data_IF_095215416342
#
_entry.id   IF_095215416342
#
_cell.length_a   1.000
_cell.length_b   1.000
_cell.length_c   1.000
_cell.angle_alpha   90.00
_cell.angle_beta   90.00
_cell.angle_gamma   90.00
#
_symmetry.space_group_name_H-M   'P 1'
#
loop_
_entity.id
_entity.type
_entity.pdbx_description
1 polymer ?
#
# COMPACT_ATOMS: atom_id res chain seq x y z
N UNK A 1 5.22 12.27 7.40
CA UNK A 1 3.46 12.43 7.18
C UNK A 1 2.90 11.52 6.35
N UNK A 2 3.32 11.73 5.13
CA UNK A 2 2.58 11.09 3.90
C UNK A 2 2.21 9.63 4.07
N UNK A 3 3.04 8.82 4.91
CA UNK A 3 2.83 7.51 5.27
C UNK A 3 1.71 7.36 5.61
N UNK A 4 0.98 8.19 6.49
CA UNK A 4 -0.01 7.64 7.60
C UNK A 4 -1.42 7.41 6.60
N UNK A 5 -2.09 8.61 5.74
CA UNK A 5 -2.64 9.22 5.01
C UNK A 5 -2.80 8.40 3.99
N UNK A 6 -1.69 7.73 3.23
CA UNK A 6 -1.78 6.71 2.31
C UNK A 6 -1.80 5.29 2.91
N UNK A 7 -1.35 4.92 4.06
CA UNK A 7 -2.05 3.72 4.45
C UNK A 7 -3.57 3.69 5.07
N UNK A 8 -4.09 4.68 5.28
CA UNK A 8 -5.64 4.68 5.24
C UNK A 8 -6.04 4.56 4.24
N UNK A 9 -5.96 5.30 2.77
CA UNK A 9 -6.59 5.22 1.50
C UNK A 9 -5.77 3.28 1.12
N UNK A 10 -5.25 2.93 1.52
CA UNK A 10 -4.98 1.60 0.94
C UNK A 10 -5.52 0.84 2.26
N UNK A 11 -6.02 1.05 2.93
CA UNK A 11 -6.62 0.23 3.56
C UNK A 11 -8.58 0.27 3.00
N UNK A 12 -8.77 1.44 2.92
CA UNK A 12 -9.91 1.30 2.10
C UNK A 12 -10.36 0.80 0.96
N UNK A 13 -8.93 0.97 0.17
CA UNK A 13 -8.92 0.53 -0.87
C UNK A 13 -8.82 -1.02 -0.93
N UNK A 14 -7.97 -1.70 -0.32
CA UNK A 14 -8.07 -3.06 0.68
C UNK A 14 -9.20 -3.35 0.71
N UNK A 15 -10.15 -3.26 1.65
CA UNK A 15 -11.51 -2.78 2.09
C UNK A 15 -12.31 -3.48 0.80
N UNK A 16 -12.65 -2.68 -0.16
CA UNK A 16 -13.68 -2.58 -1.71
C UNK A 16 -13.09 -3.66 -1.97
N UNK A 17 -11.59 -3.56 -2.58
CA UNK A 17 -10.93 -5.41 -3.09
C UNK A 17 -11.57 -6.34 -3.01
N UNK A 18 -11.17 -6.68 -1.43
CA UNK A 18 -11.49 -7.88 -1.05
C UNK A 18 -12.47 -7.95 -1.43
N UNK A 19 -14.00 -7.43 -0.90
CA UNK A 19 -15.43 -7.78 -0.64
C UNK A 19 -16.14 -7.12 -1.58
N UNK A 20 -15.68 -6.15 -3.31
CA UNK A 20 -16.11 -5.60 -4.17
C UNK A 20 -15.44 -5.51 -5.55
N UNK A 21 -14.69 -6.76 -5.42
CA UNK A 21 -13.53 -6.86 -6.32
C UNK A 21 -13.76 -6.02 -8.04
N UNK A 22 -13.31 -4.58 -8.14
CA UNK A 22 -13.42 -4.79 -10.00
C UNK A 22 -13.93 -5.82 -10.64
N UNK A 23 -14.99 -6.26 -11.02
CA UNK A 23 -15.67 -7.23 -12.20
C UNK A 23 -15.06 -6.81 -13.27
N UNK A 24 -14.80 -5.92 -13.80
CA UNK A 24 -14.95 -5.73 -14.97
C UNK A 24 -13.09 -5.51 -15.86
N UNK A 25 -12.62 -6.34 -16.51
CA UNK A 25 -11.26 -5.51 -16.68
C UNK A 25 -11.32 -4.47 -17.75
N UNK A 26 -10.00 -3.34 -17.21
CA UNK A 26 -10.02 -2.63 -17.96
C UNK A 26 -8.56 -2.01 -17.68
N UNK A 27 -8.16 -1.02 -18.59
CA UNK A 27 -7.15 -0.50 -18.82
C UNK A 27 -6.44 -0.04 -17.64
N UNK A 28 -7.65 0.99 -16.66
CA UNK A 28 -7.52 2.34 -16.28
C UNK A 28 -7.07 2.47 -14.51
N UNK A 29 -7.84 1.24 -14.09
CA UNK A 29 -7.51 0.99 -12.56
C UNK A 29 -7.88 -0.49 -12.45
N UNK A 30 -7.53 -0.85 -11.02
CA UNK A 30 -7.06 -2.27 -10.48
C UNK A 30 -5.60 -2.72 -10.35
N UNK A 31 -5.44 -4.15 -9.97
CA UNK A 31 -4.40 -5.06 -10.14
C UNK A 31 -4.28 -5.01 -11.52
N UNK A 32 -3.16 -4.72 -12.30
CA UNK A 32 -3.32 -4.44 -13.57
C UNK A 32 -1.94 -5.40 -14.16
N UNK A 33 -1.30 -6.70 -13.40
CA UNK A 33 0.14 -7.49 -13.90
C UNK A 33 -0.43 -7.92 -14.99
N UNK A 34 0.70 -8.79 -16.20
CA UNK A 34 0.36 -9.20 -17.51
C UNK A 34 -0.32 -10.63 -17.16
N UNK A 35 0.01 -11.19 -16.15
CA UNK A 35 -0.60 -12.38 -15.37
C UNK A 35 -2.46 -12.62 -14.60
N UNK A 36 -2.15 -11.19 -14.19
CA UNK A 36 -3.61 -10.59 -13.19
C UNK A 36 -4.63 -10.48 -14.33
N UNK A 37 -4.40 -10.12 -15.80
CA UNK A 37 -5.24 -9.58 -17.01
C UNK A 37 -5.25 -10.76 -18.32
N UNK A 38 -4.41 -11.45 -17.97
CA UNK A 38 -4.56 -13.10 -18.70
C UNK A 38 -6.05 -13.51 -19.07
N UNK A 39 -6.91 -13.28 -17.93
CA UNK A 39 -8.27 -14.26 -18.21
C UNK A 39 -9.04 -13.45 -16.57
N UNK A 40 -10.27 -13.62 -17.23
CA UNK A 40 -11.48 -12.63 -15.87
C UNK A 40 -11.35 -13.53 -14.85
N UNK A 41 -10.95 -15.46 -14.34
CA UNK A 41 -11.10 -16.08 -13.47
C UNK A 41 -9.43 -15.30 -12.73
N UNK A 42 -8.38 -14.61 -13.57
CA UNK A 42 -7.05 -14.23 -12.98
C UNK A 42 -7.17 -12.58 -12.29
N UNK A 43 -8.65 -12.06 -13.08
CA UNK A 43 -8.83 -10.79 -12.91
C UNK A 43 -9.05 -10.60 -11.14
N UNK A 44 -10.53 -11.25 -10.99
CA UNK A 44 -10.90 -11.26 -10.37
C UNK A 44 -10.22 -11.74 -9.02
N UNK A 45 -9.55 -13.00 -9.03
CA UNK A 45 -8.82 -14.03 -8.12
C UNK A 45 -7.64 -12.38 -7.79
N UNK A 46 -6.72 -11.51 -8.54
CA UNK A 46 -5.86 -10.88 -8.19
C UNK A 46 -6.25 -9.37 -7.84
N UNK A 47 -7.88 -9.13 -8.03
CA UNK A 47 -8.36 -7.89 -7.25
C UNK A 47 -8.37 -8.74 -6.04
N UNK A 48 -9.10 -9.31 -5.32
CA UNK A 48 -9.39 -10.37 -3.80
C UNK A 48 -8.20 -10.23 -3.47
N UNK A 49 -6.66 -10.45 -3.57
CA UNK A 49 -6.04 -11.25 -3.16
C UNK A 49 -4.97 -9.98 -2.68
N UNK A 50 -4.86 -8.75 -3.79
CA UNK A 50 -4.56 -7.61 -3.78
C UNK A 50 -5.48 -7.13 -2.23
N UNK A 51 -6.70 -6.85 -2.27
CA UNK A 51 -7.11 -6.17 -1.38
C UNK A 51 -7.09 -7.17 0.14
N UNK A 52 -6.88 -8.70 0.43
CA UNK A 52 -6.55 -9.04 1.16
C UNK A 52 -5.46 -8.73 2.09
N UNK A 53 -4.36 -9.03 0.50
CA UNK A 53 -2.52 -8.37 1.06
C UNK A 53 -2.48 -7.55 1.60
N UNK A 54 -3.41 -6.46 0.95
CA UNK A 54 -3.13 -4.71 1.53
C UNK A 54 -3.85 -4.83 3.09
N UNK A 55 -5.05 -5.16 2.88
CA UNK A 55 -5.53 -5.46 4.29
C UNK A 55 -4.19 -6.38 5.47
N UNK A 56 -3.59 -7.46 5.17
CA UNK A 56 -2.79 -8.17 6.01
C UNK A 56 -1.52 -6.97 6.46
N UNK A 57 -0.95 -6.38 5.67
CA UNK A 57 -0.02 -5.36 5.85
C UNK A 57 -0.15 -4.22 6.25
N UNK A 58 -1.75 -3.62 6.80
CA UNK A 58 -1.92 -2.20 6.72
C UNK A 58 -1.26 -1.88 8.35
N UNK A 59 -1.70 -3.03 8.90
CA UNK A 59 -1.07 -2.86 10.70
C UNK A 59 0.28 -1.68 10.82
N UNK A 60 0.82 -2.77 9.49
CA UNK A 60 2.43 -1.94 10.01
C UNK A 60 2.93 -1.05 9.02
N UNK A 61 1.72 -0.67 8.05
CA UNK A 61 2.19 1.21 7.42
C UNK A 61 1.61 1.58 8.59
N UNK A 62 0.71 1.45 9.39
CA UNK A 62 -0.16 2.17 10.44
C UNK A 62 0.80 2.92 11.73
N UNK A 63 1.59 2.05 12.09
CA UNK A 63 2.88 1.75 13.08
C UNK A 63 3.64 2.66 12.47
N UNK A 64 4.49 2.10 11.28
CA UNK A 64 5.51 2.91 10.76
C UNK A 64 4.72 4.77 10.78
N UNK A 65 3.50 4.90 10.05
CA UNK A 65 2.94 5.98 9.93
C UNK A 65 2.98 6.78 11.06
N UNK A 66 2.55 6.17 12.34
CA UNK A 66 2.62 6.86 13.53
C UNK A 66 3.98 7.56 13.93
N UNK A 67 4.65 6.39 13.93
CA UNK A 67 6.30 6.67 14.05
C UNK A 67 7.06 7.89 13.40
N UNK A 68 6.56 7.61 11.84
CA UNK A 68 7.11 8.94 10.98
C UNK A 68 6.77 9.88 11.43
N UNK A 69 5.18 10.02 11.55
CA UNK A 69 4.28 11.35 12.10
C UNK A 69 5.37 12.08 13.67
N UNK A 70 5.78 11.22 14.78
CA UNK A 70 6.24 11.58 15.90
C UNK A 70 7.68 11.92 15.45
N UNK A 71 8.47 11.59 14.97
CA UNK A 71 9.72 11.93 14.26
C UNK A 71 9.67 13.58 13.77
N UNK A 72 8.58 13.38 12.93
CA UNK A 72 8.70 14.84 12.04
C UNK A 72 8.10 15.51 12.83
N UNK A 73 7.01 15.60 13.94
CA UNK A 73 6.73 16.76 14.77
C UNK A 73 8.08 17.39 15.71
N UNK A 74 8.63 16.25 15.87
CA UNK A 74 10.17 15.94 16.91
C UNK A 74 11.23 17.41 16.20
N UNK A 75 10.84 17.04 15.14
CA UNK A 75 11.96 17.45 13.60
C UNK A 75 11.38 18.87 13.68
N UNK A 76 10.14 19.26 13.32
CA UNK A 76 9.91 20.62 13.31
C UNK A 76 9.92 21.38 14.59
N UNK A 77 9.85 20.70 15.93
CA UNK A 77 10.29 21.47 17.09
C UNK A 77 11.68 21.68 17.46
N UNK A 78 12.35 20.67 16.67
CA UNK A 78 13.84 21.17 16.84
C UNK A 78 14.41 21.86 15.97
N UNK A 79 13.30 22.47 14.98
CA UNK A 79 13.87 23.38 13.25
C UNK A 79 15.15 22.21 13.02
N UNK A 80 14.93 21.31 13.02
CA UNK A 80 15.90 20.24 12.31
C UNK A 80 15.78 19.55 11.12
N UNK A 81 15.82 20.07 9.93
CA UNK A 81 15.83 19.76 8.74
C UNK A 81 15.94 18.39 8.18
N UNK A 82 17.02 17.83 9.10
CA UNK A 82 17.96 16.40 8.51
C UNK A 82 17.27 15.45 9.25
N UNK A 83 16.67 15.71 9.99
CA UNK A 83 15.17 14.60 11.35
C UNK A 83 14.13 14.73 10.02
N UNK A 84 13.72 15.76 8.99
CA UNK A 84 12.36 15.76 8.96
C UNK A 84 12.91 14.88 7.51
N UNK A 85 13.53 15.18 6.67
CA UNK A 85 14.54 14.47 5.35
C UNK A 85 14.56 13.18 5.67
N UNK A 86 15.21 12.75 6.72
CA UNK A 86 15.18 10.89 6.99
C UNK A 86 14.35 10.54 7.36
N UNK A 87 13.16 11.18 8.07
CA UNK A 87 11.98 10.63 8.76
C UNK A 87 10.95 10.44 7.02
N UNK A 88 11.40 11.17 6.08
CA UNK A 88 10.17 11.24 4.96
C UNK A 88 10.90 10.31 3.78
N UNK A 89 12.45 10.39 3.90
CA UNK A 89 13.01 8.71 3.67
C UNK A 89 12.54 7.82 3.43
N UNK A 90 12.39 6.98 4.81
CA UNK A 90 12.40 5.79 5.52
C UNK A 90 10.73 5.63 5.01
N UNK A 91 9.68 6.93 5.58
CA UNK A 91 8.58 6.48 5.01
C UNK A 91 8.22 6.31 3.05
N UNK A 92 9.15 6.81 2.31
CA UNK A 92 9.17 6.38 1.33
C UNK A 92 9.71 4.97 0.89
N UNK A 93 10.86 4.63 1.71
CA UNK A 93 11.50 3.11 1.57
C UNK A 93 10.26 1.86 1.93
N UNK A 94 9.36 2.30 3.18
CA UNK A 94 8.32 1.58 3.87
C UNK A 94 7.45 1.24 2.85
N UNK A 95 7.17 2.38 1.91
CA UNK A 95 6.08 2.44 0.54
C UNK A 95 6.45 1.09 -0.29
N UNK A 96 7.69 1.72 -0.52
CA UNK A 96 8.32 0.71 -1.72
C UNK A 96 8.45 -0.75 -1.08
N UNK A 97 8.44 -1.16 -0.34
CA UNK A 97 8.88 -2.60 0.13
C UNK A 97 7.07 -2.77 0.26
N UNK A 98 6.07 -2.20 1.18
CA UNK A 98 5.05 -2.87 0.90
C UNK A 98 4.16 -2.83 -0.24
N UNK A 99 4.40 -1.79 -1.66
CA UNK A 99 4.21 -1.99 -2.88
C UNK A 99 4.85 -3.36 -3.51
N UNK A 100 5.82 -4.20 -3.12
CA UNK A 100 6.65 -4.76 -3.59
C UNK A 100 6.35 -6.39 -2.89
N UNK A 101 6.38 -6.02 -1.67
CA UNK A 101 5.60 -7.56 -1.01
C UNK A 101 4.22 -7.45 -1.22
N UNK A 102 3.18 -6.39 -1.55
CA UNK A 102 1.90 -6.57 -1.81
C UNK A 102 2.04 -7.48 -3.37
N UNK A 103 2.74 -6.89 -4.17
CA UNK A 103 3.17 -7.39 -5.78
C UNK A 103 3.53 -9.11 -5.51
N UNK A 104 4.26 -9.26 -4.74
CA UNK A 104 4.97 -10.57 -4.61
C UNK A 104 4.20 -11.73 -3.94
N UNK A 105 2.89 -11.04 -3.39
CA UNK A 105 2.82 -12.00 -2.82
C UNK A 105 1.16 -12.31 -3.72
N UNK A 106 1.07 -11.67 -4.53
CA UNK A 106 -0.38 -11.55 -5.58
C UNK A 106 -0.02 -12.05 -6.52
N UNK A 107 1.45 -11.95 -7.36
CA UNK A 107 1.56 -12.87 -8.22
C UNK A 107 2.24 -14.19 -8.06
N UNK A 108 2.45 -14.71 -6.82
CA UNK A 108 2.47 -15.68 -6.35
C UNK A 108 1.44 -16.64 -6.44
N UNK A 109 0.12 -16.24 -6.62
CA UNK A 109 -1.40 -17.01 -6.53
C UNK A 109 -1.87 -17.03 -7.37
N UNK A 110 -1.07 -16.13 -8.40
CA UNK A 110 -2.12 -15.96 -10.10
C UNK A 110 -0.70 -17.12 -11.03
#
# INVERSE_FOLDING_TARGET
>A
MILLPLSIIMGCLGYIFKNNPPTERNGWYGYRTKKSMANDRNWIKAQKQFGTYSLKYLWFLLLFGIIGLVIEIVGIMRSTDAIIMTGLGIEFDIMVWYMFIVYLKVEKTL
#
